data_IF_798431888782
#
_entry.id   IF_798431888782
#
_cell.length_a   1.000
_cell.length_b   1.000
_cell.length_c   1.000
_cell.angle_alpha   90.00
_cell.angle_beta   90.00
_cell.angle_gamma   90.00
#
_symmetry.space_group_name_H-M   'P 1'
#
loop_
_entity.id
_entity.type
_entity.pdbx_description
1 polymer ?
#
# COMPACT_ATOMS: atom_id res chain seq x y z
N UNK A 1 2.86 -55.61 -65.41
CA UNK A 1 4.00 -53.99 -65.66
C UNK A 1 3.31 -52.99 -65.91
N UNK A 2 3.89 -51.92 -65.39
CA UNK A 2 3.33 -50.89 -65.56
C UNK A 2 2.03 -50.14 -65.66
N UNK A 3 1.34 -49.03 -65.06
CA UNK A 3 1.90 -47.99 -64.92
C UNK A 3 1.00 -47.53 -63.59
N UNK A 4 1.30 -46.51 -62.65
CA UNK A 4 0.75 -46.15 -61.37
C UNK A 4 0.28 -44.58 -61.70
N UNK A 5 -1.26 -44.30 -61.55
CA UNK A 5 -1.18 -42.64 -60.42
C UNK A 5 -2.37 -42.35 -59.86
N UNK A 6 -2.98 -41.25 -59.39
CA UNK A 6 -3.70 -41.33 -58.62
C UNK A 6 -4.60 -41.68 -57.97
N UNK A 7 -3.22 -41.33 -56.15
CA UNK A 7 -4.09 -40.43 -55.00
C UNK A 7 -5.80 -40.35 -54.44
N UNK A 8 -5.17 -41.53 -53.31
CA UNK A 8 -5.89 -40.98 -51.77
C UNK A 8 -5.75 -41.78 -51.07
N UNK A 9 -4.65 -40.85 -49.73
CA UNK A 9 -4.82 -41.64 -48.32
C UNK A 9 -5.91 -41.17 -47.92
N UNK A 10 -6.44 -42.02 -47.12
CA UNK A 10 -6.96 -42.13 -45.65
C UNK A 10 -6.50 -43.35 -44.95
N UNK A 11 -7.02 -43.09 -43.56
CA UNK A 11 -6.29 -43.86 -42.55
C UNK A 11 -5.27 -42.85 -41.52
N UNK A 12 -5.47 -43.01 -40.21
CA UNK A 12 -6.04 -43.63 -39.45
C UNK A 12 -6.39 -42.90 -37.94
N UNK A 13 -7.17 -42.74 -37.24
CA UNK A 13 -7.06 -42.60 -35.94
C UNK A 13 -6.50 -42.57 -34.88
N UNK A 14 -5.93 -42.60 -33.83
CA UNK A 14 -5.33 -42.87 -32.56
C UNK A 14 -5.57 -41.40 -31.66
N UNK A 15 -6.24 -42.20 -30.63
CA UNK A 15 -6.60 -41.29 -29.46
C UNK A 15 -5.49 -40.53 -28.44
N UNK A 16 -5.56 -39.28 -27.92
CA UNK A 16 -5.01 -39.05 -26.39
C UNK A 16 -4.20 -38.07 -26.41
N UNK A 17 -4.86 -36.99 -25.52
CA UNK A 17 -4.21 -36.46 -24.59
C UNK A 17 -4.24 -34.53 -25.04
N UNK A 18 -5.50 -34.16 -24.65
CA UNK A 18 -5.73 -33.08 -24.38
C UNK A 18 -6.74 -33.20 -22.69
N UNK A 19 -6.17 -31.71 -22.01
CA UNK A 19 -6.16 -30.65 -21.95
C UNK A 19 -5.42 -30.25 -20.34
N UNK A 20 -5.04 -28.86 -20.58
CA UNK A 20 -4.71 -27.93 -18.99
C UNK A 20 -3.47 -27.16 -19.22
N UNK A 21 -3.96 -26.17 -20.32
CA UNK A 21 -3.45 -25.01 -20.38
C UNK A 21 -3.99 -23.66 -20.99
N UNK A 22 -4.64 -23.18 -20.19
CA UNK A 22 -5.41 -22.19 -21.01
C UNK A 22 -5.85 -20.88 -19.25
N UNK A 23 -4.74 -19.91 -20.04
CA UNK A 23 -4.74 -18.78 -19.66
C UNK A 23 -5.54 -18.19 -20.51
N UNK A 24 -6.43 -16.87 -19.97
CA UNK A 24 -7.56 -16.31 -21.05
C UNK A 24 -6.46 -14.84 -20.50
N UNK A 25 -6.37 -14.85 -21.66
CA UNK A 25 -5.76 -12.90 -22.27
C UNK A 25 -7.45 -12.67 -22.80
N UNK A 26 -7.99 -11.91 -22.24
CA UNK A 26 -9.18 -11.16 -22.69
C UNK A 26 -9.17 -9.78 -23.51
N UNK A 27 -8.63 -9.69 -24.90
CA UNK A 27 -8.49 -8.09 -25.44
C UNK A 27 -9.71 -7.71 -25.40
N UNK A 28 -9.44 -6.11 -25.62
CA UNK A 28 -10.82 -5.09 -25.60
C UNK A 28 -10.15 -4.25 -26.61
N UNK A 29 -10.85 -4.45 -28.23
CA UNK A 29 -10.41 -3.01 -28.84
C UNK A 29 -11.93 -2.60 -29.12
N UNK A 30 -12.23 -1.14 -28.49
CA UNK A 30 -13.08 -0.57 -28.88
C UNK A 30 -12.84 1.16 -29.10
N UNK A 31 -13.27 1.40 -29.86
CA UNK A 31 -13.38 2.48 -30.64
C UNK A 31 -13.42 4.19 -30.19
N UNK A 32 -12.09 5.19 -30.41
CA UNK A 32 -12.74 6.21 -31.29
C UNK A 32 -13.47 7.33 -30.66
N UNK A 33 -13.13 8.34 -30.08
CA UNK A 33 -13.72 9.81 -30.22
C UNK A 33 -12.44 11.03 -29.20
N UNK A 34 -12.21 11.87 -30.33
CA UNK A 34 -11.08 12.74 -30.01
C UNK A 34 -11.97 13.98 -29.62
N UNK A 35 -12.16 14.75 -28.62
CA UNK A 35 -12.46 15.38 -28.40
C UNK A 35 -11.67 16.78 -27.86
N UNK A 36 -11.50 18.01 -28.49
CA UNK A 36 -10.46 18.82 -27.74
C UNK A 36 -11.76 19.95 -26.68
N UNK A 37 -11.09 20.37 -25.92
CA UNK A 37 -11.18 22.02 -25.34
C UNK A 37 -10.61 22.74 -24.84
N UNK A 38 -10.22 23.28 -25.19
CA UNK A 38 -9.15 24.65 -25.28
C UNK A 38 -10.15 25.62 -24.10
N UNK A 39 -9.15 26.33 -23.17
CA UNK A 39 -9.62 27.25 -22.40
C UNK A 39 -9.18 27.41 -20.94
N UNK A 40 -8.67 28.06 -20.40
CA UNK A 40 -7.63 29.62 -20.38
C UNK A 40 -7.44 29.58 -19.22
N UNK A 41 -6.23 30.64 -19.03
CA UNK A 41 -5.38 31.00 -18.03
C UNK A 41 -6.50 31.65 -16.42
N UNK A 42 -5.93 31.00 -15.16
CA UNK A 42 -6.40 32.13 -14.17
C UNK A 42 -5.59 31.74 -12.88
N UNK A 43 -4.45 32.59 -13.34
CA UNK A 43 -3.47 32.87 -12.14
C UNK A 43 -3.98 33.92 -10.64
N UNK A 44 -4.14 32.69 -9.79
CA UNK A 44 -3.92 33.77 -8.02
C UNK A 44 -2.91 33.07 -7.46
N UNK A 45 -2.59 34.18 -6.89
CA UNK A 45 -1.23 34.22 -6.03
C UNK A 45 -1.80 34.44 -4.71
N UNK A 46 -1.74 33.66 -3.81
CA UNK A 46 -1.62 34.06 -2.53
C UNK A 46 -0.03 33.90 -1.66
N UNK A 47 0.55 34.97 -1.06
CA UNK A 47 1.67 34.94 -0.10
C UNK A 47 1.00 34.52 0.79
N UNK A 48 2.04 33.87 1.84
CA UNK A 48 1.52 33.45 3.14
C UNK A 48 2.29 33.18 3.81
N UNK A 49 2.74 34.09 4.65
CA UNK A 49 4.66 34.01 5.77
C UNK A 49 4.87 32.75 6.43
N UNK A 50 5.92 31.54 5.93
CA UNK A 50 5.94 30.65 6.53
C UNK A 50 7.03 30.85 7.69
N UNK A 51 6.81 31.16 8.72
CA UNK A 51 7.81 31.32 9.77
C UNK A 51 7.35 30.93 11.21
N UNK A 52 8.01 29.74 11.18
CA UNK A 52 8.19 28.85 12.51
C UNK A 52 7.19 27.92 13.14
N UNK A 53 7.46 26.94 14.08
CA UNK A 53 8.78 26.19 13.88
C UNK A 53 8.66 24.80 14.41
N UNK A 54 9.13 23.94 13.76
CA UNK A 54 10.37 22.14 14.10
C UNK A 54 9.71 21.35 15.37
N UNK A 55 9.50 20.38 14.82
CA UNK A 55 9.40 19.38 15.56
C UNK A 55 10.72 18.18 15.63
N UNK A 56 11.28 18.11 16.17
CA UNK A 56 12.33 17.48 16.30
C UNK A 56 11.81 15.43 16.35
N UNK A 57 12.41 14.78 15.25
CA UNK A 57 12.33 13.27 15.26
C UNK A 57 12.88 12.74 16.39
N UNK A 58 11.60 11.93 17.00
CA UNK A 58 11.93 11.07 18.28
C UNK A 58 11.17 10.84 19.06
N UNK A 59 9.81 11.78 19.49
CA UNK A 59 8.95 11.51 20.61
C UNK A 59 7.65 10.15 20.10
N UNK A 60 7.58 9.12 20.98
CA UNK A 60 6.56 8.05 20.54
C UNK A 60 5.62 8.98 20.19
N UNK A 61 4.90 8.81 19.05
CA UNK A 61 3.60 9.49 18.54
C UNK A 61 2.81 9.28 20.08
N UNK A 62 1.66 10.53 20.05
CA UNK A 62 0.74 10.31 20.77
C UNK A 62 -0.08 8.93 21.08
N UNK A 63 -1.13 8.54 21.99
CA UNK A 63 -1.86 8.42 21.94
C UNK A 63 -3.15 8.55 20.74
N UNK A 64 -3.82 7.60 20.23
CA UNK A 64 -4.79 8.16 19.33
C UNK A 64 -6.03 8.67 20.09
N UNK A 65 -6.71 10.35 19.38
CA UNK A 65 -7.58 11.19 20.33
C UNK A 65 -8.49 10.04 21.24
N UNK A 66 -9.14 10.71 22.07
CA UNK A 66 -10.23 9.57 22.59
C UNK A 66 -11.30 10.09 21.68
N UNK A 67 -12.12 8.23 22.20
CA UNK A 67 -13.07 8.32 21.71
C UNK A 67 -14.33 8.61 21.70
N UNK A 68 -14.37 9.94 20.90
CA UNK A 68 -15.56 10.70 20.91
C UNK A 68 -16.70 9.44 21.42
N UNK A 69 -17.81 10.19 22.36
CA UNK A 69 -19.04 9.56 21.99
C UNK A 69 -19.89 8.90 20.84
N UNK A 70 -20.01 8.08 20.65
CA UNK A 70 -20.85 7.71 19.57
C UNK A 70 -20.87 5.96 18.81
N UNK A 71 -22.32 5.81 18.98
CA UNK A 71 -22.30 4.58 18.90
C UNK A 71 -22.53 3.68 17.77
N UNK A 72 -21.37 3.32 17.38
CA UNK A 72 -20.74 2.21 16.16
C UNK A 72 -19.88 1.47 16.81
N UNK A 73 -20.07 0.20 16.81
CA UNK A 73 -19.12 -0.95 16.57
C UNK A 73 -18.09 -0.58 15.06
N UNK A 74 -16.34 -0.97 15.25
CA UNK A 74 -15.64 -1.04 14.08
C UNK A 74 -14.67 -2.35 14.68
N UNK A 75 -14.35 -2.92 13.26
CA UNK A 75 -14.27 -4.32 13.55
C UNK A 75 -13.18 -4.03 12.55
N UNK A 76 -11.63 -4.09 12.55
CA UNK A 76 -10.68 -4.42 11.54
C UNK A 76 -10.79 -5.93 10.69
N UNK A 77 -10.44 -6.33 9.57
CA UNK A 77 -11.20 -6.96 8.51
C UNK A 77 -9.47 -7.68 8.16
N UNK A 78 -9.02 -8.55 8.25
CA UNK A 78 -7.57 -8.90 7.96
C UNK A 78 -7.57 -9.93 7.01
N UNK A 79 -7.92 -9.63 5.55
CA UNK A 79 -7.23 -10.66 4.75
C UNK A 79 -5.77 -11.20 4.70
N UNK A 80 -5.69 -12.84 5.22
CA UNK A 80 -4.85 -12.88 6.12
C UNK A 80 -4.42 -14.20 5.14
N UNK A 81 -3.05 -14.26 4.58
CA UNK A 81 -2.43 -14.86 3.95
C UNK A 81 -1.22 -15.35 4.23
N UNK A 82 -0.06 -14.47 4.73
CA UNK A 82 1.13 -14.51 4.85
C UNK A 82 1.64 -14.29 6.67
N UNK A 83 2.19 -15.08 6.82
CA UNK A 83 2.69 -14.93 8.75
C UNK A 83 3.71 -13.34 8.49
N UNK A 84 4.92 -13.46 7.57
CA UNK A 84 5.73 -12.83 7.85
C UNK A 84 5.08 -12.01 7.67
N UNK A 85 4.41 -10.79 6.72
CA UNK A 85 3.85 -9.68 6.98
C UNK A 85 2.53 -9.42 8.25
N UNK A 86 2.39 -10.50 8.94
CA UNK A 86 1.04 -10.08 9.48
C UNK A 86 1.74 -9.85 10.91
N UNK A 87 2.99 -10.78 11.08
CA UNK A 87 3.67 -9.94 12.53
C UNK A 87 4.51 -8.60 12.24
N UNK A 88 4.24 -7.53 11.27
CA UNK A 88 4.31 -6.44 10.98
C UNK A 88 3.21 -5.59 11.00
N UNK A 89 2.53 -6.43 10.66
CA UNK A 89 0.58 -5.62 10.67
C UNK A 89 0.26 -5.37 12.26
N UNK A 90 0.73 -6.94 12.71
CA UNK A 90 0.23 -6.95 14.50
C UNK A 90 0.44 -5.81 15.09
N UNK A 91 1.72 -5.27 14.78
CA UNK A 91 2.37 -4.28 15.91
C UNK A 91 1.16 -2.85 15.64
N UNK A 92 0.32 -2.74 14.78
CA UNK A 92 -0.52 -1.62 14.41
C UNK A 92 -1.81 -1.95 14.59
N UNK A 93 -2.07 -2.92 14.42
CA UNK A 93 -3.55 -3.63 14.67
C UNK A 93 -3.46 -3.35 16.48
N UNK A 94 -2.56 -4.18 16.92
CA UNK A 94 -3.03 -3.92 18.38
C UNK A 94 -2.72 -3.01 18.70
N UNK A 95 -1.82 -1.38 18.66
CA UNK A 95 -1.66 0.21 18.88
C UNK A 95 -3.59 0.44 18.66
N UNK A 96 -4.45 -0.23 17.55
CA UNK A 96 -5.44 0.30 16.95
C UNK A 96 -6.41 0.06 17.43
N UNK A 97 -6.37 -1.20 18.63
CA UNK A 97 -7.15 -1.82 19.64
C UNK A 97 -7.74 -0.88 20.34
N UNK A 98 -9.18 -0.88 20.74
CA UNK A 98 -9.93 -0.12 21.78
C UNK A 98 -9.12 -0.45 23.26
N UNK A 99 -9.47 -1.50 23.48
CA UNK A 99 -8.37 -2.09 24.45
C UNK A 99 -6.89 -1.59 24.55
N UNK A 100 -6.42 -0.89 23.60
CA UNK A 100 -4.51 0.25 23.90
C UNK A 100 -5.59 1.45 23.20
N UNK A 101 -6.36 1.69 23.28
CA UNK A 101 -6.61 3.78 23.02
C UNK A 101 -6.99 3.82 21.56
N UNK A 102 -6.96 2.60 20.91
CA UNK A 102 -7.56 3.06 19.69
C UNK A 102 -8.80 2.86 19.11
N UNK A 103 -9.19 2.30 17.85
CA UNK A 103 -10.62 2.54 17.57
C UNK A 103 -11.26 1.00 17.28
N UNK A 104 -10.72 -0.50 17.01
CA UNK A 104 -11.10 -1.29 16.71
C UNK A 104 -11.84 -2.21 18.01
N UNK A 105 -12.61 -2.54 17.76
CA UNK A 105 -13.39 -3.43 18.75
C UNK A 105 -13.00 -4.70 19.00
N UNK A 106 -12.66 -5.20 17.44
CA UNK A 106 -11.69 -6.70 16.97
C UNK A 106 -11.46 -6.47 16.01
N UNK A 107 -10.55 -7.71 15.52
CA UNK A 107 -10.00 -7.44 14.34
C UNK A 107 -10.37 -9.06 14.19
N UNK A 108 -11.02 -9.41 13.04
CA UNK A 108 -11.34 -11.13 12.30
C UNK A 108 -10.15 -10.96 11.57
N UNK A 109 -9.38 -11.82 11.14
CA UNK A 109 -8.52 -12.30 10.36
C UNK A 109 -9.52 -13.46 9.27
N UNK A 110 -9.57 -13.27 8.31
CA UNK A 110 -10.13 -14.07 7.15
C UNK A 110 -9.58 -14.90 6.62
N UNK A 111 -9.25 -16.31 6.27
CA UNK A 111 -7.71 -16.78 6.21
C UNK A 111 -8.20 -17.40 4.80
N UNK A 112 -7.18 -17.02 3.97
CA UNK A 112 -7.08 -17.61 2.54
C UNK A 112 -5.52 -18.14 2.29
N UNK A 113 -5.33 -18.98 3.03
CA UNK A 113 -3.87 -20.05 3.34
C UNK A 113 -4.33 -21.21 2.96
N UNK A 114 -3.33 -21.72 2.58
CA UNK A 114 -3.21 -23.24 2.72
C UNK A 114 -2.20 -23.56 4.04
N UNK A 115 -1.01 -22.46 3.61
CA UNK A 115 0.66 -22.88 4.08
C UNK A 115 0.13 -23.27 5.90
N UNK A 116 0.60 -24.16 5.98
CA UNK A 116 0.55 -24.90 7.62
C UNK A 116 1.32 -23.57 8.30
N UNK A 117 2.58 -23.61 8.05
CA UNK A 117 3.13 -22.10 9.01
C UNK A 117 2.67 -21.07 9.12
N UNK A 118 1.96 -20.67 8.38
CA UNK A 118 1.19 -19.52 8.24
C UNK A 118 -0.19 -19.81 9.28
N UNK A 119 -1.04 -20.62 9.07
CA UNK A 119 -1.98 -21.07 9.86
C UNK A 119 -1.57 -21.60 11.76
N UNK A 120 -0.27 -22.17 11.40
CA UNK A 120 -0.50 -22.37 12.83
C UNK A 120 0.56 -21.13 13.22
N UNK A 121 0.71 -19.99 12.83
CA UNK A 121 0.96 -18.81 13.41
C UNK A 121 0.00 -17.62 13.92
N UNK A 122 -0.84 -17.85 13.06
CA UNK A 122 -2.21 -17.49 13.65
C UNK A 122 -3.01 -18.28 15.05
N UNK A 123 -3.07 -19.48 14.70
CA UNK A 123 -3.47 -20.21 15.78
C UNK A 123 -3.11 -20.80 17.02
N UNK A 124 -1.64 -20.75 16.93
CA UNK A 124 -0.88 -20.85 18.08
C UNK A 124 -0.18 -19.89 18.80
N UNK A 125 0.16 -19.32 18.15
CA UNK A 125 0.15 -17.67 18.42
C UNK A 125 -0.10 -16.60 18.71
N UNK A 126 -0.78 -16.19 17.73
CA UNK A 126 -1.54 -15.08 17.39
C UNK A 126 -2.75 -15.11 18.20
N UNK A 127 -3.90 -15.69 17.91
CA UNK A 127 -5.16 -16.14 18.57
C UNK A 127 -5.53 -16.52 20.07
N UNK A 128 -4.68 -17.21 20.49
CA UNK A 128 -4.30 -17.32 21.76
C UNK A 128 -4.14 -16.10 22.89
N UNK A 129 -3.24 -15.23 22.18
CA UNK A 129 -2.85 -14.44 23.12
C UNK A 129 -3.42 -13.17 23.40
N UNK A 130 -4.67 -13.00 22.21
CA UNK A 130 -5.13 -11.96 21.78
C UNK A 130 -6.47 -11.80 21.73
N UNK A 131 -7.15 -12.00 22.92
CA UNK A 131 -9.05 -12.14 23.21
C UNK A 131 -9.68 -11.18 22.00
N UNK A 132 -9.44 -10.17 21.27
CA UNK A 132 -10.03 -9.23 20.36
C UNK A 132 -9.98 -9.93 19.00
N UNK A 133 -9.31 -10.65 19.01
CA UNK A 133 -8.67 -11.64 17.35
C UNK A 133 -9.93 -12.75 17.32
N UNK A 134 -10.33 -12.88 16.33
CA UNK A 134 -11.09 -13.77 15.58
C UNK A 134 -10.78 -14.25 14.66
N UNK A 135 -10.58 -16.30 14.58
CA UNK A 135 -10.71 -16.33 13.07
C UNK A 135 -12.18 -16.46 12.17
N UNK A 136 -12.00 -16.43 10.94
CA UNK A 136 -12.73 -16.70 10.26
C UNK A 136 -12.22 -17.90 9.45
N UNK A 137 -12.48 -19.05 9.06
CA UNK A 137 -12.07 -19.58 7.85
C UNK A 137 -13.27 -20.13 6.99
N UNK A 138 -12.75 -19.66 5.90
CA UNK A 138 -13.41 -19.76 4.55
C UNK A 138 -13.83 -21.42 4.52
N UNK A 139 -15.38 -21.80 3.79
CA UNK A 139 -15.79 -22.46 3.38
C UNK A 139 -14.37 -23.23 1.93
N UNK A 140 -14.11 -24.61 1.93
CA UNK A 140 -13.74 -24.84 0.96
C UNK A 140 -14.47 -24.58 -0.57
N UNK A 141 -14.07 -23.97 -1.32
CA UNK A 141 -14.45 -23.64 -2.95
C UNK A 141 -15.39 -22.03 -2.67
N UNK A 142 -15.75 -21.28 -1.93
CA UNK A 142 -15.58 -19.65 -1.72
C UNK A 142 -14.73 -18.64 -2.06
N UNK A 143 -13.63 -19.21 -3.08
CA UNK A 143 -12.14 -18.41 -3.19
C UNK A 143 -12.20 -17.24 -2.52
N UNK A 144 -11.38 -15.97 -3.89
CA UNK A 144 -10.60 -14.89 -2.94
C UNK A 144 -11.98 -14.00 -2.63
N UNK A 145 -13.01 -13.65 -3.04
CA UNK A 145 -14.72 -13.65 -2.75
C UNK A 145 -15.14 -13.83 -1.58
N UNK A 146 -15.03 -15.17 -1.31
CA UNK A 146 -15.76 -15.52 0.24
C UNK A 146 -15.20 -14.90 1.48
N UNK A 147 -14.27 -14.21 1.28
CA UNK A 147 -13.26 -13.66 2.56
C UNK A 147 -14.43 -12.53 3.16
N UNK A 148 -15.35 -12.14 2.29
CA UNK A 148 -16.28 -11.04 2.66
C UNK A 148 -17.81 -11.82 3.64
N UNK A 149 -17.58 -13.04 3.74
CA UNK A 149 -18.67 -13.41 4.55
C UNK A 149 -18.83 -13.93 5.73
N UNK A 150 -18.01 -13.01 6.59
CA UNK A 150 -17.77 -12.78 7.77
C UNK A 150 -18.13 -11.27 7.89
N UNK A 151 -18.52 -10.54 7.00
CA UNK A 151 -19.49 -9.25 7.44
C UNK A 151 -20.85 -9.48 7.43
N UNK A 152 -20.74 -9.60 8.39
CA UNK A 152 -22.43 -10.38 9.18
C UNK A 152 -23.19 -8.81 10.28
N UNK A 153 -22.83 -8.13 10.52
CA UNK A 153 -23.02 -6.59 11.76
C UNK A 153 -23.58 -5.99 10.78
N UNK A 154 -24.80 -5.18 10.04
CA UNK A 154 -24.98 -4.13 9.60
C UNK A 154 -24.71 -2.85 9.91
N UNK A 155 -24.57 -2.45 11.08
CA UNK A 155 -24.41 -0.93 11.47
C UNK A 155 -22.78 -1.11 12.06
N UNK A 156 -21.90 -1.77 11.53
CA UNK A 156 -20.39 -1.99 12.06
C UNK A 156 -20.03 -1.00 10.84
N UNK A 157 -18.85 -0.25 11.02
CA UNK A 157 -17.49 -0.47 10.17
C UNK A 157 -17.01 -1.34 10.27
N UNK A 158 -16.72 -1.97 8.86
CA UNK A 158 -15.46 -2.69 8.86
C UNK A 158 -14.58 -2.34 7.86
N UNK A 159 -13.18 -1.99 8.49
CA UNK A 159 -11.99 -1.70 7.79
C UNK A 159 -11.41 -3.12 7.34
N UNK A 160 -11.63 -3.26 6.05
CA UNK A 160 -10.39 -3.90 5.67
C UNK A 160 -9.20 -4.01 5.28
N UNK A 161 -8.23 -4.69 5.43
CA UNK A 161 -6.54 -4.13 5.78
C UNK A 161 -6.03 -5.71 4.70
N UNK A 162 -5.69 -5.72 3.76
CA UNK A 162 -4.35 -6.43 3.47
C UNK A 162 -3.06 -6.89 3.97
N UNK A 163 -2.96 -8.19 4.35
CA UNK A 163 -2.05 -8.75 4.96
C UNK A 163 -0.42 -8.04 5.18
N UNK A 164 -0.11 -7.13 3.95
CA UNK A 164 0.99 -6.85 3.36
C UNK A 164 0.65 -5.32 3.40
N UNK A 165 -0.21 -4.82 4.04
CA UNK A 165 -0.04 -3.61 5.12
C UNK A 165 0.95 -3.40 5.38
N UNK A 166 2.00 -2.76 5.77
CA UNK A 166 3.39 -2.81 6.54
C UNK A 166 3.38 -1.61 7.61
N UNK A 167 2.64 -0.58 6.85
CA UNK A 167 2.44 0.30 7.72
C UNK A 167 1.31 1.44 7.86
N UNK A 168 1.00 1.87 8.96
CA UNK A 168 -0.16 2.62 9.36
C UNK A 168 0.22 3.81 10.55
N UNK A 169 -0.33 4.99 9.85
CA UNK A 169 -0.03 6.18 11.20
C UNK A 169 -1.25 5.61 12.15
N UNK A 170 -1.26 6.41 13.39
CA UNK A 170 -1.92 6.35 14.59
C UNK A 170 -3.29 6.84 13.72
N UNK A 171 -3.63 8.10 13.28
CA UNK A 171 -5.04 8.58 12.80
C UNK A 171 -5.40 7.99 11.63
N UNK A 172 -4.74 7.07 10.68
CA UNK A 172 -5.48 6.41 9.73
C UNK A 172 -6.49 5.87 9.90
N UNK A 173 -7.00 5.03 10.55
CA UNK A 173 -8.54 4.79 10.83
C UNK A 173 -9.40 5.52 11.50
N UNK A 174 -9.01 6.81 12.65
CA UNK A 174 -9.87 7.34 13.08
C UNK A 174 -10.51 8.35 11.55
N UNK A 175 -9.22 8.93 10.67
CA UNK A 175 -9.64 9.72 9.54
C UNK A 175 -10.61 8.94 8.78
N UNK A 176 -10.71 7.54 7.96
CA UNK A 176 -11.46 7.05 7.64
C UNK A 176 -12.90 6.95 8.28
N UNK A 177 -12.58 6.33 9.98
CA UNK A 177 -14.35 6.53 10.17
C UNK A 177 -14.81 7.76 10.14
N UNK A 178 -14.14 9.05 10.70
CA UNK A 178 -14.43 10.09 10.71
C UNK A 178 -15.38 10.10 9.28
N UNK A 179 -14.57 10.46 8.11
CA UNK A 179 -14.85 9.96 6.80
C UNK A 179 -16.26 9.51 6.81
N UNK A 180 -16.24 8.39 7.10
CA UNK A 180 -17.76 7.52 7.01
C UNK A 180 -18.82 8.35 7.37
N UNK A 181 -18.53 8.33 8.87
CA UNK A 181 -19.45 8.88 9.78
C UNK A 181 -20.09 10.58 9.42
N UNK A 182 -19.13 11.27 8.83
CA UNK A 182 -19.85 12.88 8.56
C UNK A 182 -20.33 12.72 6.99
N UNK A 183 -20.10 11.44 6.02
CA UNK A 183 -20.92 11.54 5.11
C UNK A 183 -21.55 10.38 4.56
N UNK A 184 -22.24 10.64 5.39
CA UNK A 184 -23.56 9.38 5.31
C UNK A 184 -23.78 8.80 4.08
N UNK A 185 -23.66 9.79 2.81
CA UNK A 185 -23.92 9.30 1.56
C UNK A 185 -22.58 8.76 0.44
N UNK A 186 -21.48 8.57 1.37
CA UNK A 186 -20.56 7.98 0.57
C UNK A 186 -20.60 6.48 0.55
N UNK A 187 -20.14 5.59 0.02
CA UNK A 187 -20.28 4.17 -0.27
C UNK A 187 -19.32 3.32 0.54
N UNK A 188 -17.86 4.09 0.37
CA UNK A 188 -17.16 3.70 1.06
C UNK A 188 -15.49 4.72 0.82
N UNK A 189 -14.39 4.61 1.92
CA UNK A 189 -13.62 5.41 1.90
C UNK A 189 -12.26 4.11 1.70
N UNK A 190 -11.46 4.51 1.42
CA UNK A 190 -9.85 3.74 0.74
C UNK A 190 -9.29 4.72 2.25
N UNK A 191 -7.89 4.61 2.69
CA UNK A 191 -7.17 5.32 3.07
C UNK A 191 -5.78 5.69 1.65
N UNK A 192 -4.98 6.73 2.75
CA UNK A 192 -3.63 7.19 1.70
C UNK A 192 -3.21 6.64 1.55
N UNK A 193 -2.57 5.64 0.93
CA UNK A 193 -1.59 4.68 0.76
C UNK A 193 -0.31 4.65 -0.16
N UNK A 194 0.93 4.55 0.72
CA UNK A 194 1.75 4.51 -0.31
C UNK A 194 1.92 3.66 -1.55
N UNK A 195 2.32 3.58 -2.27
CA UNK A 195 2.53 2.30 -3.63
C UNK A 195 1.33 1.69 -3.57
N UNK A 196 -0.01 2.81 -4.09
CA UNK A 196 -0.90 2.43 -4.59
C UNK A 196 -0.98 3.18 -5.99
N UNK A 197 -1.87 2.18 -7.13
CA UNK A 197 -0.97 2.36 -8.30
C UNK A 197 -1.46 3.86 -9.15
N UNK A 198 -2.81 4.17 -8.62
CA UNK A 198 -3.70 5.65 -8.77
C UNK A 198 -2.85 6.41 -8.19
N UNK A 199 -3.24 6.22 -6.44
CA UNK A 199 -2.45 7.24 -5.67
C UNK A 199 -1.06 7.76 -5.87
N UNK A 200 -0.64 6.98 -6.51
CA UNK A 200 1.12 7.05 -6.61
C UNK A 200 1.12 8.09 -7.70
N UNK A 201 0.50 8.39 -8.09
CA UNK A 201 0.53 9.68 -9.30
C UNK A 201 0.41 10.62 -8.51
N UNK A 202 -0.94 10.93 -7.62
CA UNK A 202 -1.37 11.49 -6.60
C UNK A 202 0.03 12.26 -5.73
N UNK A 203 0.98 11.55 -5.00
CA UNK A 203 1.59 11.45 -4.03
C UNK A 203 3.35 11.94 -5.39
N UNK A 204 3.17 11.57 -6.29
CA UNK A 204 4.13 12.60 -7.35
C UNK A 204 3.90 13.81 -7.50
N UNK A 205 2.51 13.94 -7.99
CA UNK A 205 2.35 15.70 -7.92
C UNK A 205 2.07 16.62 -6.93
N UNK A 206 2.36 15.61 -5.66
CA UNK A 206 2.81 16.43 -4.41
C UNK A 206 4.34 16.76 -4.01
N UNK A 207 4.58 16.41 -4.91
CA UNK A 207 6.63 16.33 -5.27
C UNK A 207 7.11 15.32 -3.98
N UNK A 208 6.52 14.65 -3.73
CA UNK A 208 6.87 13.61 -2.08
C UNK A 208 7.97 12.76 -2.62
N UNK A 209 8.25 12.21 -3.66
CA UNK A 209 9.44 10.92 -4.17
C UNK A 209 10.72 11.32 -4.77
N UNK A 210 11.90 10.74 -3.70
CA UNK A 210 12.74 11.56 -3.92
C UNK A 210 13.98 10.46 -4.77
N UNK A 211 14.76 11.36 -5.36
CA UNK A 211 15.81 10.23 -6.23
C UNK A 211 16.35 9.49 -5.76
N UNK A 212 15.99 8.28 -6.21
CA UNK A 212 17.01 6.79 -5.45
C UNK A 212 17.39 5.70 -6.78
N UNK A 213 18.62 5.16 -6.56
CA UNK A 213 18.80 4.20 -7.81
C UNK A 213 19.53 3.12 -7.01
N UNK A 214 18.97 1.47 -7.74
CA UNK A 214 19.04 0.14 -7.16
C UNK A 214 20.42 0.18 -6.89
N UNK A 215 20.90 -0.10 -5.84
CA UNK A 215 22.67 -0.75 -5.75
C UNK A 215 23.09 -1.73 -6.81
N UNK A 216 23.83 -1.79 -7.69
CA UNK A 216 24.06 -2.71 -8.54
C UNK A 216 25.23 -3.90 -8.00
N UNK A 217 25.60 -3.82 -7.10
CA UNK A 217 26.89 -4.56 -6.77
C UNK A 217 26.60 -4.85 -5.05
N UNK A 218 26.76 -6.02 -4.67
CA UNK A 218 26.64 -6.10 -3.14
C UNK A 218 27.74 -5.49 -2.64
N UNK A 219 27.59 -4.76 -1.13
CA UNK A 219 28.80 -4.15 -1.08
C UNK A 219 29.54 -5.08 0.05
N UNK A 220 30.87 -4.74 0.07
CA UNK A 220 31.91 -6.12 0.58
C UNK A 220 31.69 -6.04 2.28
N UNK A 221 31.00 -5.19 2.48
CA UNK A 221 30.97 -5.47 4.17
C UNK A 221 29.08 -5.27 4.28
N UNK A 222 28.36 -6.26 4.56
CA UNK A 222 27.03 -5.81 4.56
C UNK A 222 26.47 -5.18 5.47
N UNK A 223 25.56 -3.92 5.61
CA UNK A 223 25.29 -3.04 6.75
C UNK A 223 23.89 -4.19 7.70
N UNK A 224 24.28 -3.97 9.21
CA UNK A 224 22.42 -4.67 9.84
C UNK A 224 21.58 -3.69 8.98
N UNK A 225 20.54 -4.58 9.21
CA UNK A 225 19.32 -3.54 8.62
C UNK A 225 18.55 -2.59 9.73
N UNK A 226 18.80 -1.28 8.86
CA UNK A 226 18.35 -0.20 9.62
C UNK A 226 17.00 0.46 8.82
N UNK A 227 16.49 0.99 9.46
CA UNK A 227 14.98 1.35 8.52
C UNK A 227 15.85 2.92 7.94
N UNK A 228 16.47 3.49 8.43
CA UNK A 228 16.99 4.73 8.59
C UNK A 228 17.53 5.15 6.99
N UNK A 229 17.13 6.05 6.29
CA UNK A 229 17.42 6.45 5.22
C UNK A 229 18.90 7.23 5.32
N UNK A 230 18.87 8.06 6.09
CA UNK A 230 20.23 8.41 6.50
C UNK A 230 21.37 7.79 6.03
N UNK A 231 21.46 6.24 6.84
CA UNK A 231 22.57 5.21 7.14
C UNK A 231 23.03 4.98 5.86
N UNK A 232 21.89 5.02 4.70
CA UNK A 232 22.28 4.30 3.40
C UNK A 232 23.80 5.53 3.09
N UNK A 233 24.72 4.75 1.81
CA UNK A 233 25.88 5.21 1.35
C UNK A 233 24.47 6.49 -0.04
N UNK A 234 25.65 7.48 -0.70
CA UNK A 234 25.03 8.15 -1.11
C UNK A 234 25.14 7.18 -2.71
N UNK A 235 24.21 7.07 -3.61
CA UNK A 235 24.26 6.34 -5.15
C UNK A 235 25.66 7.30 -5.49
N UNK A 236 26.47 6.92 -6.52
CA UNK A 236 27.62 7.34 -6.83
C UNK A 236 27.79 7.23 -8.52
N UNK A 237 27.13 7.18 -8.98
CA UNK A 237 26.69 6.54 -10.69
C UNK A 237 26.03 7.59 -11.42
N UNK A 238 25.73 7.65 -12.57
CA UNK A 238 25.23 8.84 -13.49
C UNK A 238 24.22 9.45 -12.85
N UNK A 239 23.95 10.57 -12.80
CA UNK A 239 22.53 11.36 -12.10
C UNK A 239 21.17 10.60 -12.66
N UNK A 240 21.26 9.87 -14.22
CA UNK A 240 20.16 9.53 -15.01
C UNK A 240 19.77 7.62 -14.52
N UNK A 241 20.85 7.72 -14.35
CA UNK A 241 20.66 6.10 -13.22
C UNK A 241 21.68 4.74 -14.01
N UNK A 242 22.12 3.50 -13.24
CA UNK A 242 23.05 2.62 -13.65
C UNK A 242 22.68 2.63 -15.16
N UNK A 243 23.72 2.54 -16.06
CA UNK A 243 23.18 2.44 -17.54
C UNK A 243 22.47 1.17 -18.25
N UNK A 244 22.94 0.25 -17.24
CA UNK A 244 22.15 -0.99 -17.49
C UNK A 244 20.77 -1.42 -16.53
N UNK A 245 20.42 -0.32 -15.96
CA UNK A 245 19.16 -0.54 -15.30
C UNK A 245 17.95 0.74 -16.06
N UNK A 246 16.53 0.28 -16.05
CA UNK A 246 16.02 0.75 -16.89
C UNK A 246 14.47 1.14 -15.92
N UNK A 247 14.58 2.41 -15.96
CA UNK A 247 13.21 2.79 -15.38
C UNK A 247 11.99 2.31 -15.38
N UNK A 248 11.38 1.96 -16.76
CA UNK A 248 10.42 1.06 -16.61
C UNK A 248 9.86 0.06 -15.89
N UNK A 249 10.90 -0.39 -14.82
CA UNK A 249 10.44 -1.97 -14.46
C UNK A 249 10.81 -2.99 -15.38
N UNK A 250 11.63 -3.03 -15.85
CA UNK A 250 11.90 -4.02 -17.08
C UNK A 250 13.11 -4.40 -17.00
N UNK A 251 13.92 -4.00 -15.94
CA UNK A 251 14.92 -4.36 -15.44
C UNK A 251 14.86 -5.32 -14.61
N UNK A 252 15.55 -6.57 -13.90
CA UNK A 252 15.17 -7.25 -12.70
C UNK A 252 15.73 -6.63 -11.98
N UNK A 253 15.81 -7.12 -10.28
CA UNK A 253 16.16 -7.22 -9.12
C UNK A 253 17.66 -7.59 -9.58
N UNK A 254 18.91 -6.44 -9.01
CA UNK A 254 20.37 -6.30 -9.38
C UNK A 254 20.75 -7.39 -8.10
N UNK A 255 20.45 -7.59 -7.59
CA UNK A 255 20.71 -9.24 -6.51
C UNK A 255 19.66 -9.15 -4.95
N UNK A 256 19.73 -10.35 -4.68
CA UNK A 256 18.62 -10.62 -3.71
C UNK A 256 19.36 -9.67 -2.43
N UNK A 257 18.24 -8.74 -1.46
CA UNK A 257 18.96 -7.97 -0.61
C UNK A 257 19.66 -7.09 -0.82
N UNK A 258 19.13 -6.56 -2.44
CA UNK A 258 19.61 -5.26 -2.85
C UNK A 258 18.67 -3.92 -2.16
N UNK A 259 19.91 -2.75 -1.72
CA UNK A 259 19.49 -1.77 -1.28
C UNK A 259 18.89 -0.59 -2.45
N UNK A 260 18.20 0.46 -2.56
CA UNK A 260 18.09 1.42 -3.40
C UNK A 260 18.88 2.99 -2.42
N UNK A 261 19.94 3.21 -3.50
CA UNK A 261 20.76 4.38 -2.76
C UNK A 261 20.24 5.61 -3.04
N UNK A 262 20.37 6.57 -1.75
CA UNK A 262 19.59 8.19 -2.60
C UNK A 262 20.85 9.03 -3.24
N UNK A 263 20.28 9.76 -4.17
CA UNK A 263 20.80 10.35 -4.77
C UNK A 263 20.96 11.76 -3.71
N UNK A 264 22.01 11.74 -3.35
CA UNK A 264 22.60 13.14 -2.61
C UNK A 264 23.14 13.86 -3.62
N UNK A 265 23.01 15.34 -3.54
CA UNK A 265 23.91 16.09 -4.04
C UNK A 265 25.14 15.88 -4.19
N UNK A 266 26.28 15.54 -5.34
CA UNK A 266 27.39 16.15 -5.46
C UNK A 266 26.99 18.12 -5.76
N UNK A 267 28.09 18.31 -4.35
CA UNK A 267 28.32 19.79 -4.67
C UNK A 267 29.26 19.37 -6.41
N UNK A 268 28.23 19.38 -7.65
CA UNK A 268 29.21 19.51 -8.66
C UNK A 268 30.40 20.64 -8.49
N UNK A 269 31.36 20.13 -9.26
CA UNK A 269 32.78 20.59 -8.82
C UNK A 269 33.08 21.15 -10.44
N UNK A 270 32.84 21.86 -11.54
CA UNK A 270 32.39 23.57 -10.95
C UNK A 270 30.79 23.46 -11.06
N UNK A 271 30.04 24.24 -10.16
CA UNK A 271 28.39 24.05 -10.02
C UNK A 271 28.00 23.93 -11.69
N UNK A 272 26.57 23.84 -11.06
CA UNK A 272 26.09 23.63 -12.68
C UNK A 272 25.97 25.06 -13.26
N UNK A 273 26.05 26.00 -14.88
CA UNK A 273 25.98 26.53 -15.57
C UNK A 273 24.54 27.19 -15.27
N UNK A 274 24.12 28.45 -15.46
CA UNK A 274 23.31 29.24 -15.88
C UNK A 274 22.31 28.50 -16.54
N UNK A 275 22.87 27.39 -17.74
CA UNK A 275 22.10 26.93 -18.60
C UNK A 275 21.72 25.15 -18.02
N UNK A 276 22.66 24.81 -17.15
CA UNK A 276 21.99 23.83 -16.02
C UNK A 276 20.81 24.15 -15.72
N UNK A 277 20.65 25.18 -15.11
CA UNK A 277 19.86 25.80 -14.12
C UNK A 277 18.39 25.88 -14.90
N UNK A 278 18.38 25.68 -16.17
CA UNK A 278 17.35 25.55 -16.83
C UNK A 278 16.49 24.12 -16.93
N UNK A 279 15.41 24.41 -15.49
CA UNK A 279 14.56 23.65 -15.65
C UNK A 279 14.72 21.77 -15.53
N UNK A 280 15.48 21.01 -15.05
CA UNK A 280 15.93 19.80 -14.69
C UNK A 280 14.37 19.34 -15.52
N UNK A 281 14.16 18.91 -16.72
CA UNK A 281 13.02 17.80 -17.08
C UNK A 281 13.43 16.70 -15.59
N UNK A 282 12.61 16.25 -15.10
CA UNK A 282 12.45 14.97 -14.05
C UNK A 282 13.50 14.32 -14.66
N UNK A 283 14.66 13.92 -13.68
CA UNK A 283 15.62 12.72 -14.60
C UNK A 283 14.56 11.81 -14.51
N UNK A 284 14.95 10.45 -15.27
CA UNK A 284 13.62 9.38 -15.76
C UNK A 284 13.69 8.05 -14.73
N UNK A 285 13.50 8.60 -13.02
CA UNK A 285 13.54 7.97 -12.35
C UNK A 285 12.36 6.97 -12.37
N UNK A 286 12.10 6.12 -11.93
CA UNK A 286 11.01 5.07 -12.04
C UNK A 286 9.98 5.32 -11.29
N UNK A 287 9.95 6.63 -10.62
CA UNK A 287 8.77 6.91 -10.09
C UNK A 287 7.86 8.66 -10.57
N UNK A 288 8.48 8.49 -11.96
CA UNK A 288 8.18 9.05 -13.00
C UNK A 288 7.30 8.36 -14.02
N UNK A 289 7.26 7.41 -13.79
CA UNK A 289 6.56 6.21 -14.88
C UNK A 289 5.57 5.81 -14.27
N UNK A 290 4.79 6.70 -12.91
CA UNK A 290 3.04 6.42 -12.23
C UNK A 290 2.33 7.35 -12.88
N UNK A 291 1.10 6.53 -12.96
CA UNK A 291 -0.03 7.20 -13.51
C UNK A 291 -0.99 7.28 -13.45
N UNK A 292 -2.17 7.97 -12.84
CA UNK A 292 -3.46 7.88 -12.45
C UNK A 292 -4.29 6.51 -13.22
N UNK A 293 -3.57 5.79 -12.89
CA UNK A 293 -4.62 4.62 -13.62
C UNK A 293 -4.38 3.23 -13.00
N UNK A 294 -5.48 2.50 -12.32
CA UNK A 294 -5.63 1.33 -11.26
C UNK A 294 -4.67 0.49 -11.96
N UNK A 295 -5.10 -0.07 -13.23
CA UNK A 295 -3.80 -0.84 -14.31
C UNK A 295 -3.03 -0.37 -14.61
N UNK A 296 -2.71 0.74 -14.58
CA UNK A 296 -1.34 1.68 -15.45
C UNK A 296 0.11 1.14 -14.93
N UNK A 297 1.13 1.49 -15.55
CA UNK A 297 2.22 0.92 -15.01
C UNK A 297 3.06 1.18 -13.77
N UNK A 298 2.06 2.22 -12.73
CA UNK A 298 2.46 1.98 -11.45
C UNK A 298 2.15 0.55 -10.89
N UNK A 299 1.11 -0.54 -11.45
CA UNK A 299 0.32 -1.79 -11.07
C UNK A 299 2.15 -2.97 -11.06
N UNK A 300 2.88 -2.29 -12.37
CA UNK A 300 3.86 -3.49 -12.46
C UNK A 300 4.79 -3.01 -12.27
N UNK A 301 5.35 -1.96 -12.29
CA UNK A 301 7.07 -0.95 -11.97
C UNK A 301 7.39 -1.45 -10.60
N UNK A 302 7.94 -2.51 -10.57
CA UNK A 302 7.94 -3.55 -9.09
C UNK A 302 9.57 -1.91 -9.08
N UNK A 303 9.89 -1.45 -9.60
CA UNK A 303 11.59 -0.24 -9.53
C UNK A 303 11.05 1.03 -9.28
N UNK A 304 9.79 1.62 -9.82
CA UNK A 304 8.60 2.46 -9.03
C UNK A 304 8.41 2.49 -7.94
N UNK A 305 7.87 1.12 -7.75
CA UNK A 305 7.53 1.06 -6.44
C UNK A 305 8.60 0.92 -5.15
N UNK A 306 9.37 0.25 -5.38
CA UNK A 306 10.80 0.61 -4.37
C UNK A 306 11.07 1.98 -4.30
N UNK A 307 11.89 2.79 -5.23
CA UNK A 307 11.45 4.01 -5.16
C UNK A 307 10.22 5.28 -4.27
N UNK A 308 8.95 4.26 -4.27
CA UNK A 308 8.08 5.07 -3.40
C UNK A 308 8.38 4.74 -1.80
N UNK A 309 8.71 3.56 -1.36
CA UNK A 309 9.26 3.16 -0.72
C UNK A 309 9.97 3.86 0.36
N UNK A 310 11.40 4.13 -0.36
CA UNK A 310 12.29 4.13 0.28
C UNK A 310 11.89 6.22 0.26
N UNK A 311 11.03 6.94 -0.71
CA UNK A 311 10.95 8.22 -0.60
C UNK A 311 10.31 7.69 0.69
N UNK A 312 9.56 7.33 1.19
CA UNK A 312 8.44 7.55 2.22
C UNK A 312 9.40 6.88 3.50
N UNK A 313 10.69 6.25 3.67
CA UNK A 313 11.46 5.95 4.90
C UNK A 313 11.86 6.93 4.90
N UNK A 314 12.99 7.72 3.81
CA UNK A 314 13.54 9.27 4.30
C UNK A 314 12.41 9.99 4.34
N UNK A 315 11.04 10.30 4.44
CA UNK A 315 10.38 11.30 4.77
C UNK A 315 9.95 10.80 6.19
N UNK A 316 9.26 9.48 6.68
CA UNK A 316 9.38 8.68 8.04
C UNK A 316 10.49 9.67 8.93
N UNK A 317 11.71 9.39 8.49
CA UNK A 317 12.43 9.47 9.09
C UNK A 317 13.10 11.00 9.69
N UNK A 318 12.88 12.13 8.76
CA UNK A 318 12.52 13.16 9.07
C UNK A 318 10.98 14.02 9.26
N UNK A 319 10.29 13.20 10.25
CA UNK A 319 9.32 13.34 10.47
C UNK A 319 8.27 14.33 9.24
N UNK A 320 8.84 14.01 7.95
CA UNK A 320 8.20 15.10 7.07
C UNK A 320 6.93 14.12 5.98
N UNK A 321 6.05 13.47 6.84
CA UNK A 321 4.89 12.29 6.27
C UNK A 321 3.53 13.14 6.00
N UNK A 322 3.56 14.32 6.71
CA UNK A 322 3.00 15.85 6.20
C UNK A 322 2.79 15.73 4.51
N UNK A 323 4.00 15.63 4.03
CA UNK A 323 3.95 16.17 2.89
C UNK A 323 2.97 15.06 1.80
N UNK A 324 2.51 13.80 2.48
CA UNK A 324 2.01 12.80 1.66
C UNK A 324 0.30 13.22 2.19
N UNK A 325 0.00 14.14 2.83
CA UNK A 325 -1.15 14.52 3.34
C UNK A 325 -2.17 15.17 2.25
N UNK A 326 -3.18 15.15 2.29
CA UNK A 326 -4.52 15.95 1.77
C UNK A 326 -5.84 15.54 2.56
N UNK A 327 -6.96 16.71 2.12
CA UNK A 327 -7.97 16.16 2.80
C UNK A 327 -8.65 15.36 2.03
N UNK A 328 -9.83 15.13 1.01
CA UNK A 328 -9.83 14.16 0.61
C UNK A 328 -10.01 14.01 -0.90
N UNK A 329 -9.47 12.71 -1.31
CA UNK A 329 -9.44 12.83 -2.96
C UNK A 329 -10.90 12.01 -3.21
N UNK A 330 -11.52 12.44 -4.24
CA UNK A 330 -12.82 11.95 -4.91
C UNK A 330 -12.51 11.20 -5.79
N UNK A 331 -12.56 9.37 -5.87
CA UNK A 331 -12.01 8.71 -6.38
C UNK A 331 -13.50 8.60 -7.55
N UNK A 332 -14.58 9.29 -7.79
CA UNK A 332 -15.43 9.63 -8.22
C UNK A 332 -16.10 7.52 -8.45
N UNK A 333 -16.33 7.43 -8.91
CA UNK A 333 -16.29 6.27 -10.37
C UNK A 333 -14.98 5.22 -10.65
N UNK A 334 -13.95 6.15 -10.32
CA UNK A 334 -12.69 5.00 -11.12
C UNK A 334 -12.42 3.66 -9.75
N UNK A 335 -11.36 3.28 -10.22
CA UNK A 335 -11.38 2.45 -9.64
C UNK A 335 -9.82 2.58 -8.64
N UNK A 336 -10.54 2.24 -7.12
CA UNK A 336 -9.16 2.33 -6.04
C UNK A 336 -8.80 1.00 -5.75
N UNK A 337 -7.46 0.58 -5.67
CA UNK A 337 -7.17 -0.70 -4.88
C UNK A 337 -7.86 -0.84 -3.29
N UNK A 338 -8.70 -1.89 -3.12
CA UNK A 338 -9.09 -1.93 -1.12
C UNK A 338 -7.88 -2.66 -0.33
N UNK A 339 -6.74 -1.81 -0.59
CA UNK A 339 -5.65 -2.79 0.24
C UNK A 339 -5.84 -2.53 1.99
N UNK A 340 -6.43 -1.01 2.64
CA UNK A 340 -6.96 -0.33 3.62
C UNK A 340 -8.10 0.28 2.95
N UNK A 341 -9.28 -0.68 3.59
CA UNK A 341 -10.91 -0.39 2.40
C UNK A 341 -12.00 -0.07 3.80
N UNK A 342 -12.47 1.16 3.95
CA UNK A 342 -13.35 1.06 5.42
C UNK A 342 -15.02 1.19 4.71
N UNK A 343 -15.97 0.07 5.28
CA UNK A 343 -16.96 0.33 3.98
C UNK A 343 -18.04 -0.55 5.90
N UNK A 344 -19.37 0.16 5.31
CA UNK A 344 -20.58 -0.07 6.42
C UNK A 344 -20.97 -1.63 6.71
N UNK A 345 -21.33 -2.46 7.28
CA UNK A 345 -21.84 -3.74 7.01
C UNK A 345 -22.53 -4.03 6.39
N UNK A 346 -23.49 -2.95 6.66
CA UNK A 346 -25.08 -2.96 5.46
C UNK A 346 -24.88 -3.15 3.95
N UNK A 347 -23.88 -2.48 3.53
CA UNK A 347 -23.31 -1.89 2.58
C UNK A 347 -22.73 -3.85 1.65
N UNK A 348 -22.39 -4.28 2.10
CA UNK A 348 -21.53 -5.80 1.71
C UNK A 348 -22.65 -6.49 2.02
N UNK A 349 -23.52 -6.44 3.02
CA UNK A 349 -24.75 -7.63 3.58
C UNK A 349 -25.66 -7.27 2.27
N UNK A 350 -26.06 -5.89 1.51
CA UNK A 350 -26.95 -5.78 0.63
C UNK A 350 -26.30 -6.46 -0.83
N UNK A 351 -25.28 -6.79 -0.91
CA UNK A 351 -24.58 -7.20 -2.30
C UNK A 351 -23.59 -8.08 -2.22
N UNK A 352 -23.60 -8.90 -0.95
CA UNK A 352 -23.15 -10.17 -0.98
C UNK A 352 -23.81 -11.64 -0.91
N UNK A 353 -23.42 -12.45 -1.89
CA UNK A 353 -22.26 -12.91 -2.64
C UNK A 353 -22.41 -12.19 -3.96
N UNK A 354 -21.21 -11.39 -4.29
CA UNK A 354 -21.02 -10.34 -4.75
C UNK A 354 -21.63 -11.05 -6.57
N UNK A 355 -21.89 -10.58 -7.69
CA UNK A 355 -22.56 -10.43 -8.74
C UNK A 355 -21.25 -10.75 -9.78
N UNK A 356 -20.04 -10.21 -9.58
CA UNK A 356 -18.78 -10.47 -10.37
C UNK A 356 -17.42 -11.23 -9.16
N UNK A 357 -16.35 -11.45 -9.97
CA UNK A 357 -15.42 -11.96 -9.74
C UNK A 357 -14.34 -11.40 -9.05
N UNK A 358 -14.74 -10.11 -9.16
CA UNK A 358 -13.27 -8.53 -8.52
C UNK A 358 -14.22 -8.10 -7.83
N UNK A 359 -13.83 -7.95 -6.75
CA UNK A 359 -14.16 -7.64 -5.21
C UNK A 359 -13.80 -5.81 -5.40
N UNK A 360 -12.71 -5.78 -5.75
CA UNK A 360 -11.92 -4.19 -5.66
C UNK A 360 -13.12 -3.61 -7.29
N UNK A 361 -13.43 -4.32 -8.32
CA UNK A 361 -13.59 -3.55 -9.65
C UNK A 361 -15.45 -3.22 -9.30
N UNK A 362 -15.87 -4.13 -8.35
CA UNK A 362 -17.07 -4.28 -8.07
C UNK A 362 -17.53 -3.24 -6.98
N UNK A 363 -16.77 -2.91 -6.04
CA UNK A 363 -16.95 -2.31 -4.35
C UNK A 363 -16.58 -0.88 -5.16
N UNK A 364 -16.14 -0.52 -5.96
CA UNK A 364 -15.32 0.61 -6.21
C UNK A 364 -15.72 1.31 -7.53
N UNK A 365 -16.29 0.52 -8.52
CA UNK A 365 -16.71 1.03 -9.43
C UNK A 365 -18.18 1.24 -9.60
N UNK A 366 -18.63 -0.52 -9.80
CA UNK A 366 -20.18 -1.16 -10.04
C UNK A 366 -20.86 -0.77 -9.05
N UNK A 367 -20.93 -1.01 -8.13
CA UNK A 367 -22.05 -0.86 -6.84
C UNK A 367 -21.73 0.89 -6.76
N UNK A 368 -20.54 1.24 -5.95
CA UNK A 368 -20.66 2.82 -6.01
C UNK A 368 -21.80 3.68 -7.30
N UNK A 369 -21.37 3.13 -8.67
CA UNK A 369 -22.83 4.00 -9.68
C UNK A 369 -23.59 3.50 -9.35
N UNK A 370 -24.19 2.06 -9.31
CA UNK A 370 -25.51 1.79 -8.77
C UNK A 370 -26.12 2.73 -8.34
N UNK A 371 -25.63 2.79 -6.62
CA UNK A 371 -26.13 3.35 -5.87
C UNK A 371 -25.74 5.16 -5.98
N UNK A 372 -24.94 5.58 -6.81
CA UNK A 372 -24.59 7.23 -6.65
C UNK A 372 -24.11 7.18 -5.66
N UNK A 373 -23.13 6.74 -5.14
CA UNK A 373 -23.00 6.85 -3.77
C UNK A 373 -21.12 6.77 -4.01
N UNK A 374 -20.04 7.65 -3.84
CA UNK A 374 -19.09 7.92 -4.33
C UNK A 374 -17.83 6.90 -3.52
N UNK A 375 -16.93 6.81 -4.02
CA UNK A 375 -15.54 6.16 -2.93
C UNK A 375 -14.15 7.19 -2.82
N UNK A 376 -14.46 7.56 -1.79
CA UNK A 376 -13.08 8.61 -1.35
C UNK A 376 -11.87 8.20 -0.45
N UNK A 377 -10.93 8.72 -1.01
CA UNK A 377 -9.61 8.25 0.08
C UNK A 377 -9.44 9.59 0.93
N UNK A 378 -9.32 9.12 2.42
CA UNK A 378 -8.92 9.73 3.45
C UNK A 378 -7.82 10.17 3.51
N UNK A 379 -7.17 11.30 2.83
CA UNK A 379 -6.38 11.48 2.98
C UNK A 379 -5.05 12.33 3.90
N UNK A 380 -5.65 12.61 5.38
CA UNK A 380 -5.45 13.02 6.72
C UNK A 380 -4.69 11.87 7.46
N UNK A 381 -4.28 10.51 7.20
CA UNK A 381 -4.07 9.84 8.04
C UNK A 381 -3.07 8.32 6.75
N UNK A 382 -1.72 8.47 7.32
CA UNK A 382 -1.74 7.75 6.02
C UNK A 382 -0.95 5.87 5.89
N UNK A 383 -0.43 5.14 5.15
CA UNK A 383 -0.55 3.35 4.99
C UNK A 383 0.56 3.26 4.07
N UNK A 384 1.18 2.09 4.14
CA UNK A 384 1.70 1.79 3.37
C UNK A 384 1.47 0.26 3.13
N UNK A 385 1.23 0.05 1.72
CA UNK A 385 0.86 -1.16 1.24
C UNK A 385 2.56 -2.15 0.39
N UNK A 386 2.76 -2.89 0.80
CA UNK A 386 4.35 -3.69 0.42
C UNK A 386 4.21 -3.81 -1.16
N UNK A 387 3.22 -4.20 -1.83
CA UNK A 387 3.68 -4.51 -3.05
C UNK A 387 2.05 -5.42 -3.92
N UNK A 388 1.98 -4.78 -4.95
CA UNK A 388 0.93 -5.69 -5.84
C UNK A 388 2.00 -7.59 -6.31
N UNK A 389 1.04 -8.14 -6.52
CA UNK A 389 1.41 -10.03 -7.43
C UNK A 389 2.32 -8.92 -8.43
N UNK A 390 2.03 -8.22 -9.32
CA UNK A 390 3.19 -8.02 -10.65
C UNK A 390 4.09 -7.60 -10.08
N UNK A 391 4.27 -6.75 -9.06
CA UNK A 391 5.66 -5.85 -8.34
C UNK A 391 6.55 -6.87 -7.56
N UNK A 392 5.52 -7.93 -6.82
CA UNK A 392 6.07 -8.83 -6.05
C UNK A 392 6.61 -9.97 -6.72
N UNK A 393 6.29 -10.55 -7.68
CA UNK A 393 6.64 -11.53 -8.30
C UNK A 393 7.42 -10.71 -10.09
N UNK A 394 7.89 -10.07 -9.92
CA UNK A 394 8.71 -9.35 -11.11
C UNK A 394 9.78 -10.26 -12.07
N UNK A 395 9.87 -10.26 -12.75
CA UNK A 395 11.12 -10.76 -13.49
C UNK A 395 11.58 -12.44 -12.68
N UNK A 396 10.42 -13.18 -12.90
CA UNK A 396 10.49 -15.01 -11.79
C UNK A 396 10.87 -14.87 -10.46
N UNK A 397 10.41 -13.35 -9.42
CA UNK A 397 10.47 -13.27 -7.95
C UNK A 397 11.53 -12.26 -7.91
N UNK A 398 12.13 -11.95 -9.20
CA UNK A 398 13.18 -10.96 -8.87
C UNK A 398 12.80 -9.60 -9.10
N UNK A 399 12.04 -9.44 -8.28
CA UNK A 399 11.71 -7.79 -8.27
C UNK A 399 11.66 -7.12 -6.67
N UNK A 400 10.14 -6.57 -6.67
CA UNK A 400 10.27 -5.94 -4.89
C UNK A 400 10.81 -6.31 -3.69
N UNK A 401 10.59 -7.77 -3.74
CA UNK A 401 10.63 -8.75 -2.77
C UNK A 401 12.29 -8.98 -2.41
N UNK A 402 12.74 -9.01 -3.52
CA UNK A 402 14.82 -9.06 -3.53
C UNK A 402 15.10 -7.78 -3.22
N UNK A 403 14.14 -6.36 -2.35
CA UNK A 403 14.79 -5.29 -1.98
C UNK A 403 15.05 -6.15 -0.61
N UNK A 404 15.78 -5.21 0.38
CA UNK A 404 15.58 -5.06 1.74
C UNK A 404 14.44 -4.26 2.44
N UNK A 405 13.47 -3.49 1.44
CA UNK A 405 12.28 -2.89 2.12
C UNK A 405 11.89 -3.97 3.21
N UNK A 406 11.40 -5.01 3.25
CA UNK A 406 10.58 -5.57 4.35
C UNK A 406 11.32 -5.47 5.79
N UNK A 407 12.89 -5.96 5.46
CA UNK A 407 13.44 -5.94 6.42
C UNK A 407 13.60 -4.47 7.12
N UNK A 408 13.98 -3.32 6.43
CA UNK A 408 13.60 -2.11 6.31
C UNK A 408 12.22 -1.45 7.52
N UNK A 409 11.30 -2.08 6.90
CA UNK A 409 9.38 -1.98 7.85
C UNK A 409 9.90 -2.85 9.08
N UNK A 410 10.31 -3.90 9.11
CA UNK A 410 10.31 -4.57 10.35
C UNK A 410 10.94 -4.15 11.21
N UNK A 411 12.59 -3.40 10.98
CA UNK A 411 13.09 -3.21 11.72
C UNK A 411 12.19 -1.47 12.50
N UNK A 412 11.73 -0.79 11.28
CA UNK A 412 10.65 0.24 11.59
C UNK A 412 9.46 -0.19 13.32
N UNK A 413 9.14 -1.37 12.68
CA UNK A 413 7.80 -1.53 13.45
C UNK A 413 8.47 -2.20 14.94
N UNK A 414 9.87 -2.43 14.70
CA UNK A 414 10.30 -3.59 16.09
C UNK A 414 11.00 -2.19 16.67
N UNK A 415 11.20 -1.32 15.97
CA UNK A 415 12.06 0.19 16.96
C UNK A 415 10.78 0.65 17.17
N UNK A 416 9.53 1.12 16.99
CA UNK A 416 8.86 2.19 16.87
C UNK A 416 7.87 1.86 16.94
N UNK A 417 7.36 0.53 16.97
CA UNK A 417 5.74 0.80 17.00
C UNK A 417 5.24 -0.65 18.03
N UNK A 418 5.87 -1.78 17.47
CA UNK A 418 5.60 -2.99 18.73
C UNK A 418 5.80 -3.07 19.97
N UNK A 419 7.07 -1.47 20.56
CA UNK A 419 6.92 -1.75 21.83
C UNK A 419 5.63 -0.93 22.25
N UNK A 420 4.84 -1.61 22.76
CA UNK A 420 3.41 -0.72 23.62
C UNK A 420 4.02 0.08 24.83
N UNK A 421 3.32 1.41 24.51
CA UNK A 421 3.49 1.72 26.12
C UNK A 421 2.99 0.94 27.17
N UNK A 422 3.41 0.26 28.09
CA UNK A 422 3.07 -0.86 29.11
C UNK A 422 2.20 0.25 29.58
N UNK A 423 0.88 0.08 30.08
CA UNK A 423 -0.01 0.82 31.14
C UNK A 423 0.29 0.43 32.25
N UNK A 424 1.46 0.30 32.90
CA UNK A 424 1.71 -0.18 33.56
C UNK A 424 2.52 1.55 34.43
N UNK A 425 1.28 1.53 35.44
CA UNK A 425 1.84 1.98 36.95
C UNK A 425 2.74 3.77 37.28
N UNK A 426 2.24 4.46 36.34
CA UNK A 426 2.93 6.04 36.72
C UNK A 426 1.66 7.06 37.11
N UNK A 427 0.95 6.18 38.17
CA UNK A 427 0.48 7.38 38.87
C UNK A 427 1.42 7.84 40.10
N UNK A 428 2.55 7.37 39.75
CA UNK A 428 3.87 8.30 40.46
C UNK A 428 4.39 9.56 39.92
N UNK A 429 4.23 9.81 38.79
CA UNK A 429 4.75 10.74 38.17
C UNK A 429 3.63 12.00 38.09
N UNK A 430 2.83 12.07 38.37
CA UNK A 430 1.34 12.61 38.76
C UNK A 430 1.52 13.07 40.28
N UNK A 431 1.70 12.55 41.17
CA UNK A 431 2.00 12.74 42.33
C UNK A 431 3.37 13.55 42.70
N UNK A 432 4.05 13.77 41.91
CA UNK A 432 5.66 14.54 42.51
C UNK A 432 5.62 15.85 41.41
N UNK A 433 4.31 16.44 41.37
CA UNK A 433 4.37 17.82 40.64
C UNK A 433 2.73 18.33 41.52
N UNK A 434 2.61 18.10 42.41
CA UNK A 434 1.48 18.35 43.65
C UNK A 434 2.17 18.58 44.69
N UNK A 435 3.34 18.20 44.93
CA UNK A 435 4.02 18.55 46.35
C UNK A 435 5.26 19.11 45.88
N UNK A 436 5.32 20.21 45.21
CA UNK A 436 6.16 21.53 45.43
C UNK A 436 5.11 23.05 45.27
N UNK A 437 4.24 22.58 45.66
CA UNK A 437 3.05 23.72 45.31
C UNK A 437 2.56 23.67 46.55
N UNK A 438 3.12 23.82 48.15
CA UNK A 438 2.56 24.02 49.22
C UNK A 438 3.72 24.30 49.84
#
# INVERSE_FOLDING_TARGET
MRQVSIVALGLVFLFGIYTLLGGDTASYNLYGGKGSVSGSDGAVTHGGDHSKPWFPPGRPHPPPPPATNDKGRIVGLVFYGRRDHVKILDCYLQRNLKANGGLLDEIIFSVNTDNEDDLAYLDNELLPKRPHYRKYALEKHKGWLGQWGCVTERDTIYIKIDDDVIFAEDNTIAAMVKTLREKPDLFAVSANIVNNPALSWVHWHLGVFEPYWPEMTPPEKPLNASWRASELPSYTGPRDGPPEYKSDGSSPAPYKGHRWLPVRGKPENPPPSEEDNKVFPDPPYPASKVTYDAFGPSLRNWGAAAQLHYSFLQHLERGETWKYKFNIWDYQYDRVSINFFGIRGGDIMDCYPFPKGDDEGYLTVDRPRELRRHVYVAGEGLAVHFAFGPQYNAHEKHGLADTDLFSRYRAYAEEMVCPFPSRNSNSSAAQQLDAEAH
#
